data_IF_561942381246
#
_entry.id   IF_561942381246
#
_cell.length_a   1.000
_cell.length_b   1.000
_cell.length_c   1.000
_cell.angle_alpha   90.00
_cell.angle_beta   90.00
_cell.angle_gamma   90.00
#
_symmetry.space_group_name_H-M   'P 1'
#
loop_
_entity.id
_entity.type
_entity.pdbx_description
1 polymer ?
#
# COMPACT_ATOMS: atom_id res chain seq x y z
N UNK A 1 4.75 -6.79 17.50
CA UNK A 1 4.50 -8.05 16.49
C UNK A 1 3.19 -6.81 15.90
N UNK A 2 4.10 -6.10 14.23
CA UNK A 2 3.11 -5.00 13.22
C UNK A 2 1.69 -6.11 13.10
N UNK A 3 0.69 -5.30 12.98
CA UNK A 3 -0.32 -5.60 12.45
C UNK A 3 -0.45 -5.22 10.61
N UNK A 4 -0.59 -6.19 9.42
CA UNK A 4 -0.37 -5.96 8.59
C UNK A 4 -1.38 -6.63 7.32
N UNK A 5 -1.94 -5.99 7.15
CA UNK A 5 -3.41 -6.12 6.27
C UNK A 5 -2.55 -5.99 4.60
N UNK A 6 -3.54 -6.58 3.75
CA UNK A 6 -3.42 -5.93 2.05
C UNK A 6 -2.20 -6.16 1.52
N UNK A 7 -1.55 -7.31 1.75
CA UNK A 7 -0.65 -7.68 1.14
C UNK A 7 -0.29 -8.29 -0.54
N UNK A 8 0.23 -6.97 -1.32
CA UNK A 8 1.03 -7.29 -2.42
C UNK A 8 2.00 -7.60 -3.29
N UNK A 9 2.16 -8.89 -4.13
CA UNK A 9 3.89 -9.25 -4.48
C UNK A 9 3.62 -8.22 -5.90
N UNK A 10 5.12 -7.96 -5.54
CA UNK A 10 5.79 -7.06 -6.55
C UNK A 10 7.12 -7.67 -6.87
N UNK A 11 8.09 -8.09 -8.16
CA UNK A 11 9.25 -8.45 -8.63
C UNK A 11 9.85 -7.14 -9.35
N UNK A 12 10.64 -6.86 -8.64
CA UNK A 12 11.61 -6.17 -9.32
C UNK A 12 13.24 -6.33 -9.13
N UNK A 13 13.61 -6.63 -10.50
CA UNK A 13 15.25 -7.09 -10.47
C UNK A 13 15.74 -8.14 -9.81
N UNK A 14 14.63 -9.69 -10.36
CA UNK A 14 15.05 -10.82 -9.44
C UNK A 14 14.67 -11.04 -7.99
N UNK A 15 13.99 -10.10 -7.20
CA UNK A 15 13.93 -9.66 -6.18
C UNK A 15 12.57 -9.58 -5.74
N UNK A 16 11.59 -10.57 -4.91
CA UNK A 16 10.58 -10.44 -4.53
C UNK A 16 10.20 -9.83 -3.49
N UNK A 17 9.35 -8.62 -3.89
CA UNK A 17 8.70 -7.82 -2.38
C UNK A 17 7.76 -7.90 -2.15
N UNK A 18 7.01 -7.65 -0.94
CA UNK A 18 5.73 -7.85 -0.04
C UNK A 18 5.18 -6.53 -0.06
N UNK A 19 4.73 -5.83 -0.95
CA UNK A 19 3.96 -4.35 -0.48
C UNK A 19 2.58 -4.22 0.63
N UNK A 20 2.43 -4.19 1.41
CA UNK A 20 1.10 -4.18 2.24
C UNK A 20 1.06 -2.53 2.84
N UNK A 21 -0.22 -2.75 3.62
CA UNK A 21 -0.91 -1.69 4.32
C UNK A 21 -0.20 -2.26 6.17
N UNK A 22 0.71 -0.89 6.95
CA UNK A 22 0.67 -1.43 8.49
C UNK A 22 -0.75 -0.66 9.13
N UNK A 23 -1.64 -2.13 9.82
CA UNK A 23 -2.38 -1.59 10.16
C UNK A 23 -2.69 -0.16 11.24
N UNK A 24 -3.57 0.55 10.86
CA UNK A 24 -4.16 1.80 11.66
C UNK A 24 -3.83 1.57 12.91
N UNK A 25 -4.30 0.79 13.68
CA UNK A 25 -4.62 0.61 15.12
C UNK A 25 -2.90 0.16 15.75
N UNK A 26 -1.90 -0.05 15.06
CA UNK A 26 -0.22 0.42 15.14
C UNK A 26 -0.06 1.81 14.49
N UNK A 27 -0.50 2.00 13.67
CA UNK A 27 -0.02 3.64 13.12
C UNK A 27 -1.48 4.55 12.56
N UNK A 28 -1.21 5.37 13.33
CA UNK A 28 -2.67 6.11 12.86
C UNK A 28 -2.29 7.34 11.93
N UNK A 29 -0.71 7.23 11.19
CA UNK A 29 -0.47 8.12 9.98
C UNK A 29 -1.04 7.18 8.51
N UNK A 30 -1.21 5.76 8.76
CA UNK A 30 -1.48 5.43 7.67
C UNK A 30 -0.23 4.93 6.97
N UNK A 31 0.21 4.11 7.51
CA UNK A 31 1.80 3.44 6.28
C UNK A 31 1.62 2.42 4.92
N UNK A 32 1.91 2.81 4.10
CA UNK A 32 2.27 2.12 3.10
C UNK A 32 3.66 1.15 3.06
N UNK A 33 3.84 -0.03 3.26
CA UNK A 33 5.13 -0.56 3.93
C UNK A 33 5.82 -1.66 2.70
N UNK A 34 6.82 -1.89 2.49
CA UNK A 34 7.03 -2.86 1.72
C UNK A 34 8.48 -3.42 2.52
N UNK A 35 8.59 -5.02 1.89
CA UNK A 35 9.62 -5.62 3.09
C UNK A 35 10.00 -6.62 2.00
N UNK A 36 11.46 -6.96 1.24
CA UNK A 36 12.04 -7.90 0.21
C UNK A 36 11.66 -9.16 1.25
N UNK A 37 11.76 -10.34 -0.05
CA UNK A 37 11.20 -11.92 0.23
C UNK A 37 12.49 -12.52 -0.17
N UNK A 38 12.64 -13.65 0.41
CA UNK A 38 13.66 -14.85 -0.42
C UNK A 38 12.96 -14.99 -1.59
N UNK A 39 13.59 -15.37 -2.55
CA UNK A 39 13.00 -15.61 -4.24
C UNK A 39 12.41 -17.12 -3.93
N UNK A 40 11.53 -17.85 -2.77
CA UNK A 40 11.01 -18.96 -2.32
C UNK A 40 9.77 -18.27 -1.96
N UNK A 41 9.87 -17.45 -1.79
CA UNK A 41 8.18 -16.68 -0.85
C UNK A 41 8.32 -17.38 0.89
N UNK A 42 9.06 -17.73 1.59
CA UNK A 42 8.61 -18.29 2.62
C UNK A 42 9.49 -17.69 3.36
N UNK A 43 10.33 -16.82 3.55
CA UNK A 43 10.61 -15.49 4.66
C UNK A 43 11.00 -14.37 4.04
N UNK A 44 10.99 -13.52 5.07
CA UNK A 44 11.38 -12.11 4.45
C UNK A 44 13.16 -12.28 4.05
N UNK A 45 13.56 -11.24 3.09
CA UNK A 45 15.08 -11.44 2.95
C UNK A 45 15.60 -9.88 3.51
N UNK A 46 14.88 -9.13 4.31
CA UNK A 46 15.50 -7.95 5.32
C UNK A 46 14.25 -7.44 6.15
N UNK A 47 14.70 -6.57 6.52
CA UNK A 47 13.57 -5.12 7.36
C UNK A 47 12.29 -4.78 6.91
N UNK A 48 10.97 -4.88 7.18
CA UNK A 48 10.21 -3.77 6.47
C UNK A 48 10.70 -2.05 6.02
N UNK A 49 10.34 -1.28 5.52
CA UNK A 49 10.45 -0.23 4.80
C UNK A 49 8.97 0.53 4.67
N UNK A 50 9.24 1.63 5.42
CA UNK A 50 8.23 2.70 4.88
C UNK A 50 8.31 3.14 3.57
N UNK A 51 7.42 3.32 2.60
CA UNK A 51 6.72 3.94 1.61
C UNK A 51 6.30 5.37 1.57
N UNK A 52 5.02 5.13 1.74
CA UNK A 52 4.55 6.74 2.88
C UNK A 52 3.27 6.54 3.89
N UNK A 53 3.40 7.43 4.01
CA UNK A 53 2.20 7.81 5.05
C UNK A 53 0.93 8.43 4.39
N UNK A 54 -0.01 7.71 4.72
CA UNK A 54 -1.76 8.19 4.37
C UNK A 54 -2.09 9.91 4.72
N UNK A 55 -1.34 10.46 5.65
CA UNK A 55 -1.79 11.54 5.63
C UNK A 55 -0.58 12.42 5.36
N UNK A 56 0.37 12.15 4.09
CA UNK A 56 1.01 13.33 3.72
C UNK A 56 0.71 13.37 2.24
N UNK A 57 -0.60 12.11 1.93
CA UNK A 57 -1.52 13.10 1.06
C UNK A 57 -2.38 13.58 0.96
N UNK A 58 -2.79 14.95 0.03
CA UNK A 58 -3.48 15.82 0.15
C UNK A 58 -5.01 15.48 -0.29
N UNK A 59 -5.36 14.47 -0.55
CA UNK A 59 -6.23 13.75 -0.72
C UNK A 59 -7.23 13.42 0.36
N UNK A 60 -6.51 12.52 0.96
CA UNK A 60 -6.58 11.66 2.02
C UNK A 60 -7.02 12.41 3.29
N UNK A 61 -8.23 11.71 4.53
CA UNK A 61 -8.18 12.14 5.29
C UNK A 61 -8.45 11.72 6.50
N UNK A 62 -8.45 12.27 7.20
CA UNK A 62 -8.68 11.08 8.54
C UNK A 62 -9.96 10.46 8.48
N UNK A 63 -10.10 9.58 9.42
CA UNK A 63 -11.34 8.45 9.14
C UNK A 63 -12.41 9.18 10.28
N UNK A 64 -13.64 9.32 9.86
CA UNK A 64 -14.37 10.16 10.52
C UNK A 64 -15.16 9.30 11.64
N UNK A 65 -15.18 8.21 11.53
CA UNK A 65 -15.62 7.08 12.83
C UNK A 65 -14.47 6.69 13.70
N UNK A 66 -13.44 6.93 13.50
CA UNK A 66 -12.28 6.49 14.40
C UNK A 66 -12.70 6.16 15.52
N UNK A 67 -13.19 7.16 16.21
CA UNK A 67 -12.92 7.19 17.57
C UNK A 67 -14.75 6.48 18.38
N UNK A 68 -15.43 6.55 17.37
CA UNK A 68 -16.88 5.76 17.72
C UNK A 68 -16.57 3.97 17.24
N UNK A 69 -16.03 3.73 16.13
CA UNK A 69 -15.94 2.07 15.39
C UNK A 69 -14.69 1.40 16.50
N UNK A 70 -13.16 2.59 16.46
CA UNK A 70 -12.43 1.87 16.96
C UNK A 70 -11.64 2.15 18.05
N UNK A 71 -12.64 3.65 19.05
CA UNK A 71 -12.50 3.77 20.00
C UNK A 71 -10.86 4.68 20.05
N UNK A 72 -10.23 4.99 19.18
CA UNK A 72 -9.00 5.72 18.56
C UNK A 72 -9.39 7.14 18.48
N UNK A 73 -8.59 7.77 19.46
CA UNK A 73 -8.76 9.54 20.08
C UNK A 73 -7.84 10.16 19.14
N UNK A 74 -8.14 11.18 17.91
CA UNK A 74 -7.05 12.14 16.98
C UNK A 74 -7.23 11.28 15.68
N UNK A 75 -6.55 12.46 15.07
CA UNK A 75 -6.38 11.88 13.56
C UNK A 75 -6.03 10.60 13.38
N UNK A 76 -6.98 9.75 12.48
CA UNK A 76 -6.47 8.15 11.78
C UNK A 76 -6.58 8.11 10.49
N UNK A 77 -5.63 7.87 10.10
CA UNK A 77 -5.29 7.29 8.29
C UNK A 77 -5.48 5.92 8.51
N UNK A 78 -5.46 5.70 6.64
CA UNK A 78 -5.16 4.22 6.92
C UNK A 78 -5.19 3.75 5.46
N UNK A 79 -3.77 3.01 5.01
CA UNK A 79 -4.26 2.54 3.43
C UNK A 79 -4.39 1.05 3.18
N UNK A 80 -4.75 0.89 2.12
CA UNK A 80 -5.49 -0.52 1.62
C UNK A 80 -4.89 -0.43 0.31
N UNK A 81 -5.04 -1.78 -0.02
CA UNK A 81 -5.54 -2.89 -1.33
C UNK A 81 -3.84 -2.12 -2.20
N UNK A 82 -2.42 -2.46 -1.74
CA UNK A 82 -1.76 -1.59 -2.44
C UNK A 82 -1.55 -2.58 -3.95
N UNK A 83 -1.41 -2.01 -5.48
CA UNK A 83 -1.51 -2.53 -6.31
C UNK A 83 -0.51 -1.67 -7.36
N UNK A 84 0.76 -2.19 -7.57
CA UNK A 84 1.75 -1.84 -8.04
C UNK A 84 1.67 -2.68 -9.69
N UNK A 85 2.06 -1.86 -10.63
CA UNK A 85 2.11 -1.52 -12.13
C UNK A 85 2.97 -0.83 -12.73
N UNK A 86 3.40 -0.59 -13.69
CA UNK A 86 4.38 0.24 -15.03
C UNK A 86 3.27 0.47 -15.65
N UNK A 87 3.94 1.87 -16.18
CA UNK A 87 2.77 2.61 -17.45
C UNK A 87 4.23 3.36 -17.70
N UNK A 88 4.79 3.20 -19.23
CA UNK A 88 5.46 4.20 -19.96
C UNK A 88 6.62 4.23 -19.08
N UNK A 89 7.00 2.68 -18.80
CA UNK A 89 8.49 2.79 -17.81
C UNK A 89 8.57 3.65 -16.51
N UNK A 90 7.48 3.97 -16.22
CA UNK A 90 7.40 4.98 -14.87
C UNK A 90 6.83 3.57 -13.78
N UNK A 91 7.29 3.45 -12.95
CA UNK A 91 6.32 2.83 -11.58
C UNK A 91 5.51 3.82 -10.69
N UNK A 92 3.89 3.26 -10.83
CA UNK A 92 2.93 3.64 -10.05
C UNK A 92 2.67 2.80 -9.13
N UNK A 93 1.41 3.07 -8.02
CA UNK A 93 1.03 2.00 -7.31
C UNK A 93 -0.67 2.83 -6.77
N UNK A 94 -1.23 2.17 -6.65
CA UNK A 94 -2.91 2.33 -6.57
C UNK A 94 -2.86 1.93 -5.25
N UNK A 95 -3.51 2.52 -3.99
CA UNK A 95 -4.21 2.37 -3.12
C UNK A 95 -4.79 3.46 -2.72
N UNK A 96 -5.69 2.64 -1.85
CA UNK A 96 -7.19 3.63 -1.21
C UNK A 96 -7.47 4.20 0.32
N UNK A 97 -8.03 5.04 0.80
CA UNK A 97 -8.17 5.49 1.96
C UNK A 97 -8.83 6.23 1.98
N UNK A 98 -9.26 7.18 2.81
CA UNK A 98 -10.41 7.83 2.79
C UNK A 98 -10.18 9.17 2.48
N UNK A 99 -11.51 9.56 1.79
CA UNK A 99 -10.98 11.02 0.81
C UNK A 99 -12.36 11.47 0.97
N UNK A 100 -12.25 12.89 0.40
CA UNK A 100 -13.30 14.03 0.72
C UNK A 100 -14.97 13.50 0.94
N UNK A 101 -15.22 12.24 -0.11
CA UNK A 101 -16.14 12.02 -0.40
C UNK A 101 -16.69 10.40 0.58
N UNK A 102 -15.83 10.05 0.86
CA UNK A 102 -15.74 8.59 1.72
C UNK A 102 -14.49 8.27 1.32
N UNK A 103 -14.45 6.45 1.50
CA UNK A 103 -13.78 5.76 0.77
C UNK A 103 -13.07 6.06 -0.59
N UNK A 104 -12.16 6.17 -1.38
CA UNK A 104 -11.54 6.73 -2.15
C UNK A 104 -10.22 5.48 -3.03
N UNK A 105 -9.61 5.74 -3.80
CA UNK A 105 -8.66 5.35 -4.62
C UNK A 105 -7.72 5.79 -5.06
N UNK A 106 -6.14 6.35 -4.31
CA UNK A 106 -5.74 7.03 -5.19
C UNK A 106 -4.08 6.32 -6.11
N UNK A 107 -3.53 7.32 -6.20
CA UNK A 107 -2.55 6.90 -7.37
C UNK A 107 -0.95 7.69 -6.70
N UNK A 108 -0.59 6.26 -6.15
CA UNK A 108 1.29 7.18 -6.03
C UNK A 108 1.90 6.71 -7.16
N UNK A 109 3.25 7.75 -7.64
CA UNK A 109 3.96 7.91 -8.15
C UNK A 109 5.47 7.32 -8.10
N UNK A 110 6.25 6.29 -8.08
CA UNK A 110 7.90 6.38 -7.42
C UNK A 110 8.52 7.57 -8.18
N UNK A 111 9.01 8.36 -7.55
CA UNK A 111 10.06 9.30 -7.54
C UNK A 111 11.32 8.96 -8.53
N UNK A 112 12.03 7.41 -8.04
CA UNK A 112 13.16 6.69 -8.49
C UNK A 112 12.92 6.04 -9.67
N UNK A 113 11.51 5.45 -10.01
CA UNK A 113 10.88 4.53 -11.15
C UNK A 113 11.23 2.74 -10.62
N UNK A 114 11.67 2.99 -9.24
CA UNK A 114 11.86 1.18 -8.56
C UNK A 114 10.81 1.36 -7.44
N UNK A 115 10.77 0.18 -6.77
CA UNK A 115 9.98 0.33 -5.83
C UNK A 115 10.15 0.30 -4.35
N UNK A 116 11.60 -0.12 -4.43
CA UNK A 116 12.71 0.47 -3.23
C UNK A 116 13.19 1.55 -3.12
N UNK A 117 13.22 2.09 -4.12
CA UNK A 117 14.43 3.07 -4.51
C UNK A 117 15.44 3.40 -3.85
N UNK A 118 16.73 2.77 -4.75
CA UNK A 118 18.03 2.26 -4.45
C UNK A 118 18.59 3.71 -3.47
N UNK A 119 19.23 3.41 -2.56
CA UNK A 119 20.59 3.89 -2.52
C UNK A 119 20.40 5.36 -1.70
N UNK A 120 18.95 5.90 -1.21
CA UNK A 120 18.89 7.00 -0.19
C UNK A 120 18.35 6.83 1.34
N UNK A 121 18.71 6.72 2.01
CA UNK A 121 18.15 7.50 3.66
C UNK A 121 17.35 8.02 3.45
N UNK A 122 16.77 8.65 2.56
CA UNK A 122 15.35 9.39 2.52
C UNK A 122 14.09 8.98 2.09
N UNK A 123 12.81 9.22 3.02
CA UNK A 123 11.66 8.75 2.51
C UNK A 123 11.64 8.42 0.88
N UNK A 124 11.12 7.01 0.38
CA UNK A 124 10.37 7.26 -0.95
C UNK A 124 9.78 8.19 -0.93
N UNK A 125 9.87 9.10 -1.83
CA UNK A 125 8.63 10.14 -2.18
C UNK A 125 7.96 9.64 -3.44
N UNK A 126 6.28 9.08 -3.23
CA UNK A 126 5.84 9.20 -3.77
C UNK A 126 5.64 10.47 -4.39
N UNK A 127 5.12 10.85 -5.62
CA UNK A 127 4.77 11.99 -6.37
C UNK A 127 3.35 12.45 -5.12
N UNK A 128 3.32 13.55 -4.98
CA UNK A 128 1.88 14.15 -4.05
C UNK A 128 1.30 14.72 -5.00
N UNK A 129 1.20 14.39 -6.05
CA UNK A 129 0.21 14.80 -7.14
C UNK A 129 -0.68 13.69 -7.66
N UNK A 130 -1.48 13.14 -6.83
CA UNK A 130 -2.50 12.37 -6.80
C UNK A 130 -4.23 12.48 -7.31
N UNK A 131 -3.72 11.75 -8.68
CA UNK A 131 -5.11 12.13 -9.38
C UNK A 131 -6.26 11.02 -8.15
N UNK A 132 -7.11 11.78 -7.94
CA UNK A 132 -8.17 11.18 -6.70
C UNK A 132 -9.28 10.85 -7.74
N UNK A 133 -9.42 9.05 -8.10
CA UNK A 133 -10.01 8.46 -9.24
C UNK A 133 -11.47 7.89 -8.15
N UNK A 134 -12.10 9.16 -8.00
CA UNK A 134 -13.71 8.68 -7.51
C UNK A 134 -14.37 7.23 -8.91
N UNK A 135 -14.74 6.59 -8.13
CA UNK A 135 -15.65 5.16 -8.14
C UNK A 135 -16.08 5.19 -10.00
N UNK A 136 -15.84 6.08 -10.87
CA UNK A 136 -16.20 6.26 -12.16
C UNK A 136 -15.39 4.98 -12.94
N UNK A 137 -14.57 4.57 -12.51
CA UNK A 137 -13.96 3.11 -13.53
C UNK A 137 -14.34 1.86 -13.40
N UNK A 138 -15.94 1.28 -13.18
CA UNK A 138 -16.84 0.17 -12.81
C UNK A 138 -16.56 -0.76 -13.80
N UNK A 139 -16.32 -0.58 -15.15
CA UNK A 139 -16.39 -1.78 -16.23
C UNK A 139 -15.34 -1.78 -16.87
N UNK A 140 -14.51 -1.11 -17.08
CA UNK A 140 -12.73 -1.80 -17.63
C UNK A 140 -12.35 -2.03 -16.78
N UNK A 141 -12.23 -2.29 -15.14
CA UNK A 141 -11.02 -2.36 -14.11
C UNK A 141 -11.55 -4.04 -13.11
N UNK A 142 -12.65 -5.04 -13.98
CA UNK A 142 -13.05 -5.92 -13.91
C UNK A 142 -11.85 -6.96 -13.28
N UNK A 143 -10.74 -6.68 -14.58
CA UNK A 143 -9.48 -7.74 -15.02
C UNK A 143 -8.35 -6.89 -13.29
N UNK A 144 -8.05 -5.97 -13.53
CA UNK A 144 -7.17 -5.15 -12.71
C UNK A 144 -7.38 -5.62 -10.93
N UNK A 145 -8.49 -5.39 -10.33
CA UNK A 145 -9.05 -5.69 -9.09
C UNK A 145 -9.33 -6.73 -9.48
N UNK A 146 -9.36 -7.81 -10.32
CA UNK A 146 -9.31 -9.07 -9.81
C UNK A 146 -8.06 -10.05 -9.56
N UNK A 147 -7.28 -9.18 -10.31
CA UNK A 147 -6.24 -9.42 -10.22
C UNK A 147 -5.00 -8.88 -9.07
N UNK A 148 -5.43 -8.12 -8.64
CA UNK A 148 -4.55 -7.73 -6.83
C UNK A 148 -5.45 -8.49 -6.49
N UNK A 149 -7.07 -9.05 -6.52
CA UNK A 149 -7.77 -9.67 -5.14
C UNK A 149 -7.22 -10.81 -5.16
N UNK A 150 -6.97 -11.64 -6.08
CA UNK A 150 -6.15 -13.19 -6.79
C UNK A 150 -4.64 -13.38 -5.35
N UNK A 151 -4.06 -11.90 -6.02
CA UNK A 151 -2.24 -12.17 -5.24
C UNK A 151 -2.40 -12.06 -3.72
N UNK A 152 -3.90 -11.46 -3.42
CA UNK A 152 -4.34 -11.11 -1.87
C UNK A 152 -4.10 -12.80 -1.19
N UNK A 153 -5.27 -13.49 -2.12
CA UNK A 153 -5.73 -14.70 -1.26
C UNK A 153 -4.32 -15.65 -1.11
N UNK A 154 -3.38 -15.28 -1.91
CA UNK A 154 -2.29 -16.40 -1.55
C UNK A 154 -1.45 -15.95 -0.64
N UNK A 155 -1.27 -14.53 -0.48
CA UNK A 155 -0.52 -14.08 0.65
C UNK A 155 -0.96 -14.44 1.76
N UNK A 156 -2.45 -14.82 2.47
CA UNK A 156 -2.54 -14.79 3.79
C UNK A 156 -2.32 -16.31 4.03
N UNK A 157 -1.97 -17.03 3.03
CA UNK A 157 -1.23 -18.80 3.18
C UNK A 157 0.27 -18.66 3.82
N UNK A 158 1.19 -17.31 2.90
CA UNK A 158 2.26 -17.31 3.31
C UNK A 158 2.88 -16.57 5.12
N UNK A 159 2.01 -15.72 4.87
CA UNK A 159 1.92 -14.86 6.64
C UNK A 159 1.47 -15.89 8.00
N UNK A 160 0.47 -16.88 7.45
CA UNK A 160 0.45 -17.66 8.69
C UNK A 160 1.36 -18.94 8.74
N UNK A 161 2.14 -19.14 8.01
CA UNK A 161 3.08 -20.18 8.20
C UNK A 161 4.62 -20.01 9.07
N UNK A 162 4.70 -18.60 10.14
CA UNK A 162 5.91 -18.00 10.80
C UNK A 162 5.32 -17.84 12.18
N UNK A 163 4.55 -19.23 13.10
CA UNK A 163 4.80 -19.71 14.07
C UNK A 163 5.68 -21.10 14.37
#
# INVERSE_FOLDING_TARGET
>A
MWSCIDGTLYWENETPYLIFSHSFEDSPSGDMCLIPLDPTLQKTAGEPKLLFEAAEAKWAHPVPFAKIEFGMDGDVYFTDGPCVFRAENELYMFWSSWGTNGYAVGVAKSETGEVNGRGSSRKLRYSRKTAVMEWYFAIKKKIYSLYCTIQMINIRNILSFGK
#
